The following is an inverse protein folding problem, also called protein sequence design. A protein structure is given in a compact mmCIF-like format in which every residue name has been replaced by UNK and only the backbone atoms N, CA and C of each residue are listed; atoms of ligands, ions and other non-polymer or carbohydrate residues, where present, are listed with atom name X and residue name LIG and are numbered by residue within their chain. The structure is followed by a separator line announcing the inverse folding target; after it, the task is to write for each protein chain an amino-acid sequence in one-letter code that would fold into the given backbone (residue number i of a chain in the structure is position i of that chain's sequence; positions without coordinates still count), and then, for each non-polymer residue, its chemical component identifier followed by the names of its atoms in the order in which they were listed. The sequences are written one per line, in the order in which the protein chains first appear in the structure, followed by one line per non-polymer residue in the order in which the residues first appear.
data_IF_586141773587
#
_entry.id   IF_586141773587
#
_cell.length_a   1.000
_cell.length_b   1.000
_cell.length_c   1.000
_cell.angle_alpha   90.00
_cell.angle_beta   90.00
_cell.angle_gamma   90.00
#
_symmetry.space_group_name_H-M   'P 1'
#
loop_
_entity.id
_entity.type
_entity.pdbx_description
1 polymer ?
#
# COMPACT_ATOMS: atom_id res chain seq x y z
N UNK A 1 1.07 39.50 -18.52
CA UNK A 1 0.66 38.20 -18.70
C UNK A 1 0.62 36.95 -18.08
N UNK A 2 1.76 36.90 -17.65
CA UNK A 2 2.46 35.14 -17.09
C UNK A 2 2.39 35.74 -15.37
N UNK A 3 2.68 36.46 -15.06
CA UNK A 3 2.10 37.08 -13.43
C UNK A 3 0.82 36.82 -13.02
N UNK A 4 0.29 37.41 -13.67
CA UNK A 4 -1.70 36.91 -13.11
C UNK A 4 -1.75 35.39 -13.60
N UNK A 5 -1.57 34.96 -14.77
CA UNK A 5 -1.42 33.17 -14.74
C UNK A 5 -0.85 32.87 -13.73
N UNK A 6 -0.12 33.02 -13.15
CA UNK A 6 0.54 32.17 -11.60
C UNK A 6 0.56 32.40 -10.70
N UNK A 7 -0.34 33.86 -10.47
CA UNK A 7 -0.76 34.24 -9.03
C UNK A 7 -2.65 33.16 -9.04
N UNK A 8 -2.80 32.68 -9.87
CA UNK A 8 -3.95 32.18 -9.43
C UNK A 8 -3.82 30.77 -10.25
N UNK A 9 -2.96 30.14 -10.06
CA UNK A 9 -2.66 28.67 -10.32
C UNK A 9 -2.24 28.03 -8.74
N UNK A 10 -2.89 27.41 -8.35
CA UNK A 10 -2.84 26.92 -7.25
C UNK A 10 -1.76 25.69 -7.02
N UNK A 11 -1.47 25.03 -8.03
CA UNK A 11 -0.35 24.25 -7.98
C UNK A 11 1.18 25.56 -7.86
N UNK A 12 1.47 26.47 -8.22
CA UNK A 12 2.33 27.37 -7.98
C UNK A 12 2.49 27.91 -6.14
N UNK A 13 1.40 27.45 -5.20
CA UNK A 13 1.65 28.05 -4.31
C UNK A 13 3.10 27.97 -3.02
N UNK A 14 3.68 26.57 -4.01
CA UNK A 14 5.13 26.52 -3.19
C UNK A 14 6.21 27.44 -3.62
N UNK A 15 6.46 27.83 -4.60
CA UNK A 15 7.09 28.83 -5.53
C UNK A 15 6.52 30.30 -4.82
N UNK A 16 5.24 30.62 -5.08
CA UNK A 16 4.94 31.78 -4.06
C UNK A 16 5.31 32.06 -2.91
N UNK A 17 5.37 31.04 -1.79
CA UNK A 17 5.67 30.72 -0.55
C UNK A 17 7.00 31.17 -0.27
N UNK A 18 7.96 30.28 -1.06
CA UNK A 18 8.89 30.57 -1.18
C UNK A 18 9.80 32.17 -1.66
N UNK A 19 8.89 32.59 -2.70
CA UNK A 19 9.00 33.94 -2.95
C UNK A 19 8.59 35.08 -2.41
N UNK A 20 8.06 35.48 -1.28
CA UNK A 20 7.34 36.19 -0.65
C UNK A 20 8.04 37.68 -1.23
N UNK A 21 6.83 38.96 -1.60
CA UNK A 21 6.99 39.91 -1.77
C UNK A 21 8.29 40.30 -2.91
N UNK A 22 9.13 40.96 -2.61
CA UNK A 22 10.25 41.18 -3.82
C UNK A 22 11.15 40.28 -4.47
N UNK A 23 11.12 39.23 -3.64
CA UNK A 23 11.72 37.63 -3.82
C UNK A 23 11.59 37.47 -5.37
N UNK A 24 10.04 37.45 -5.29
CA UNK A 24 8.95 36.92 -6.50
C UNK A 24 9.58 37.91 -7.95
N UNK A 25 10.13 39.13 -7.59
CA UNK A 25 11.04 39.61 -8.84
C UNK A 25 12.21 38.85 -8.95
N UNK A 26 13.33 38.50 -8.46
CA UNK A 26 14.12 37.91 -8.34
C UNK A 26 14.06 36.39 -9.74
N UNK A 27 12.79 35.47 -8.84
CA UNK A 27 12.76 34.41 -9.36
C UNK A 27 11.95 35.13 -10.76
N UNK A 28 11.09 35.70 -10.87
CA UNK A 28 10.78 36.01 -12.81
C UNK A 28 11.77 36.49 -13.73
N UNK A 29 12.78 37.55 -12.98
CA UNK A 29 13.90 37.65 -13.95
C UNK A 29 14.76 36.87 -13.90
N UNK A 30 14.92 35.78 -12.90
CA UNK A 30 15.57 34.40 -12.89
C UNK A 30 15.48 33.67 -13.95
N UNK A 31 14.08 33.15 -14.06
CA UNK A 31 12.90 32.26 -14.98
C UNK A 31 13.05 32.53 -16.21
N UNK A 32 12.94 33.76 -16.08
CA UNK A 32 13.19 34.23 -17.92
C UNK A 32 14.82 34.88 -18.60
N UNK A 33 15.42 35.12 -17.89
CA UNK A 33 17.00 34.94 -18.39
C UNK A 33 17.08 33.66 -18.38
N UNK A 34 17.19 33.03 -17.78
CA UNK A 34 17.32 31.32 -17.92
C UNK A 34 16.64 30.66 -18.95
N UNK A 35 15.65 31.14 -19.72
CA UNK A 35 13.96 30.29 -20.18
C UNK A 35 13.64 29.20 -19.66
N UNK A 36 13.17 28.94 -18.20
CA UNK A 36 12.90 27.91 -17.38
C UNK A 36 11.21 28.32 -17.23
N UNK A 37 10.81 27.33 -17.60
CA UNK A 37 9.08 26.92 -17.43
C UNK A 37 9.07 27.01 -15.38
N UNK A 38 7.73 27.43 -15.12
CA UNK A 38 7.42 27.25 -13.44
C UNK A 38 7.19 25.91 -13.51
N UNK A 39 6.52 25.03 -14.11
CA UNK A 39 6.52 23.78 -13.73
C UNK A 39 7.85 22.95 -13.56
N UNK A 40 8.80 23.46 -14.14
CA UNK A 40 10.50 22.85 -14.22
C UNK A 40 11.14 23.60 -12.62
N UNK A 41 10.91 24.07 -12.51
CA UNK A 41 11.08 25.01 -11.21
C UNK A 41 10.68 24.17 -10.40
N UNK A 42 8.84 24.65 -10.30
CA UNK A 42 8.02 23.54 -8.93
C UNK A 42 8.58 22.05 -8.86
N UNK A 43 8.66 21.31 -9.88
CA UNK A 43 9.90 19.98 -9.87
C UNK A 43 11.11 19.70 -9.12
N UNK A 44 11.89 20.71 -9.32
CA UNK A 44 13.04 20.98 -8.83
C UNK A 44 12.90 21.50 -7.17
N UNK A 45 12.27 22.13 -7.14
CA UNK A 45 12.02 22.64 -5.22
C UNK A 45 11.35 21.43 -4.82
N UNK A 46 10.33 20.90 -5.06
CA UNK A 46 9.73 19.89 -4.64
C UNK A 46 10.67 19.13 -4.20
N UNK A 47 11.70 18.64 -5.52
CA UNK A 47 12.59 17.31 -5.12
C UNK A 47 13.91 17.83 -4.11
N UNK A 48 13.95 19.09 -4.17
CA UNK A 48 15.08 20.28 -3.05
C UNK A 48 14.53 19.61 -1.79
N UNK A 49 13.31 20.17 -1.56
CA UNK A 49 12.48 20.04 -0.38
C UNK A 49 12.55 18.80 0.20
N UNK A 50 12.11 17.33 -0.59
CA UNK A 50 12.41 16.16 0.06
C UNK A 50 13.84 15.49 0.24
N UNK A 51 14.63 16.36 -0.38
CA UNK A 51 16.17 15.71 -0.26
C UNK A 51 16.91 16.59 0.88
N UNK A 52 15.69 17.92 1.79
CA UNK A 52 16.37 17.80 2.77
C UNK A 52 17.43 19.73 2.60
N UNK A 53 17.30 19.69 1.31
CA UNK A 53 18.14 20.92 0.23
C UNK A 53 18.09 22.30 1.22
N UNK A 54 18.85 22.72 1.54
CA UNK A 54 18.74 24.45 1.81
C UNK A 54 18.29 25.48 1.46
N UNK A 55 16.83 25.19 0.85
CA UNK A 55 16.35 26.54 0.11
C UNK A 55 16.54 27.99 0.55
N UNK A 56 17.30 28.20 1.38
CA UNK A 56 17.45 29.79 1.55
C UNK A 56 19.02 30.11 1.04
N UNK A 57 19.36 28.89 1.10
CA UNK A 57 20.63 29.63 -0.11
C UNK A 57 20.75 29.85 -0.99
N UNK A 58 21.53 31.12 -1.65
CA UNK A 58 20.91 31.44 -3.19
C UNK A 58 21.60 30.45 -4.14
N UNK A 59 22.75 29.69 -3.89
CA UNK A 59 23.09 28.85 -5.12
C UNK A 59 22.10 27.56 -5.18
N UNK A 60 21.34 27.26 -3.99
CA UNK A 60 20.16 26.24 -4.27
C UNK A 60 18.83 27.33 -5.06
N UNK A 61 18.44 28.73 -4.70
CA UNK A 61 17.28 28.92 -4.83
C UNK A 61 17.89 29.68 -6.72
N UNK A 62 19.32 30.05 -7.01
CA UNK A 62 19.48 30.46 -8.02
C UNK A 62 20.39 29.80 -8.84
N UNK A 63 20.73 28.48 -9.07
CA UNK A 63 21.46 27.58 -9.70
C UNK A 63 21.88 28.08 -10.97
N UNK A 64 23.36 28.66 -11.22
CA UNK A 64 23.88 28.62 -12.35
C UNK A 64 24.06 27.88 -13.67
N UNK A 65 23.49 26.51 -13.58
CA UNK A 65 23.32 25.52 -14.52
C UNK A 65 21.78 24.83 -13.72
N UNK A 66 20.69 25.53 -13.80
CA UNK A 66 19.66 25.19 -13.28
C UNK A 66 19.37 23.85 -14.20
N UNK A 67 19.35 23.24 -15.55
CA UNK A 67 18.74 22.04 -16.18
C UNK A 67 19.75 20.80 -15.54
N UNK A 68 20.94 21.09 -15.29
CA UNK A 68 22.00 20.41 -14.80
C UNK A 68 21.33 19.95 -13.18
N UNK A 69 20.71 20.94 -12.48
CA UNK A 69 21.27 20.78 -10.81
C UNK A 69 19.39 19.88 -10.91
N UNK A 70 18.60 20.66 -11.80
CA UNK A 70 16.99 19.67 -11.82
C UNK A 70 17.11 18.29 -11.86
N UNK A 71 17.99 18.33 -13.23
CA UNK A 71 17.62 16.64 -13.05
C UNK A 71 18.40 15.88 -12.56
N UNK A 72 19.57 16.62 -12.11
CA UNK A 72 20.08 15.71 -10.88
C UNK A 72 19.63 16.16 -9.45
N UNK A 73 18.79 16.50 -9.25
CA UNK A 73 17.76 16.87 -7.79
C UNK A 73 16.32 15.48 -8.07
N UNK A 74 15.89 15.73 -9.49
CA UNK A 74 14.70 14.92 -9.99
C UNK A 74 15.40 13.20 -9.67
N UNK A 75 16.42 13.16 -10.21
CA UNK A 75 16.84 11.88 -10.09
C UNK A 75 17.27 11.10 -8.81
N UNK A 76 18.16 12.33 -8.01
CA UNK A 76 18.31 11.64 -6.88
C UNK A 76 16.63 11.53 -6.02
N UNK A 77 15.92 12.63 -6.06
CA UNK A 77 14.29 12.08 -5.25
C UNK A 77 13.53 10.94 -5.64
N UNK A 78 13.68 10.93 -7.15
CA UNK A 78 13.14 9.27 -8.02
C UNK A 78 13.62 7.78 -7.02
N UNK A 79 15.21 7.58 -7.21
CA UNK A 79 15.90 7.18 -6.12
C UNK A 79 15.17 6.68 -4.74
N UNK A 80 15.40 7.79 -3.80
CA UNK A 80 15.28 7.93 -3.17
C UNK A 80 13.92 7.24 -2.52
N UNK A 81 12.81 7.80 -3.60
CA UNK A 81 11.27 7.46 -3.22
C UNK A 81 11.52 5.63 -3.32
N UNK A 82 12.01 5.63 -4.42
CA UNK A 82 12.21 4.12 -4.92
C UNK A 82 12.50 3.05 -3.43
N UNK A 83 13.32 3.43 -3.44
CA UNK A 83 14.36 2.73 -1.78
C UNK A 83 12.84 2.63 -0.70
N UNK A 84 12.26 4.23 -0.31
CA UNK A 84 11.66 3.79 0.54
C UNK A 84 10.35 3.39 0.31
N UNK A 85 9.92 3.50 -0.94
CA UNK A 85 8.59 2.59 -1.25
C UNK A 85 9.09 0.70 -1.00
N UNK A 86 10.20 0.42 -1.57
CA UNK A 86 10.57 -0.88 -1.49
C UNK A 86 11.09 -1.21 -0.24
N UNK A 87 11.47 -0.41 0.91
CA UNK A 87 11.25 -0.71 2.08
C UNK A 87 10.15 -1.02 3.28
N UNK A 88 9.28 -0.36 2.71
CA UNK A 88 7.65 -0.35 2.92
C UNK A 88 7.03 -1.46 2.82
N UNK A 89 6.96 -2.19 0.84
CA UNK A 89 6.64 -2.96 0.71
C UNK A 89 7.45 -4.47 1.60
N UNK A 90 8.23 -4.21 1.63
CA UNK A 90 9.40 -5.20 2.65
C UNK A 90 8.74 -5.55 4.41
N UNK A 91 9.03 -4.56 4.69
CA UNK A 91 7.78 -4.39 6.45
C UNK A 91 7.00 -5.01 6.56
N UNK A 92 5.93 -4.17 5.14
CA UNK A 92 4.76 -5.11 4.94
C UNK A 92 4.54 -6.75 5.08
N UNK A 93 5.62 -7.17 3.99
CA UNK A 93 5.61 -8.37 3.90
C UNK A 93 6.07 -9.19 5.51
N UNK A 94 7.56 -8.70 5.63
CA UNK A 94 7.85 -9.39 7.05
C UNK A 94 6.63 -9.31 8.19
N UNK A 95 5.76 -8.21 8.15
CA UNK A 95 4.83 -8.32 9.17
C UNK A 95 3.92 -9.12 8.80
N UNK A 96 3.33 -9.22 7.75
CA UNK A 96 2.52 -9.88 6.68
C UNK A 96 2.82 -11.77 7.87
N UNK A 97 4.11 -12.14 7.03
CA UNK A 97 4.59 -13.32 7.74
C UNK A 97 4.62 -13.74 8.91
N UNK A 98 5.07 -12.76 9.87
CA UNK A 98 4.95 -13.00 11.40
C UNK A 98 3.22 -13.17 12.09
N UNK A 99 2.61 -12.38 11.02
CA UNK A 99 0.90 -12.38 11.76
C UNK A 99 0.82 -13.79 11.35
N UNK A 100 0.62 -14.16 9.90
CA UNK A 100 0.60 -15.67 9.25
C UNK A 100 1.32 -16.99 10.34
N UNK A 101 2.35 -16.56 10.15
CA UNK A 101 2.93 -17.57 12.03
C UNK A 101 2.34 -17.98 13.00
N UNK A 102 2.29 -16.34 13.71
CA UNK A 102 1.58 -16.39 15.03
C UNK A 102 0.04 -16.78 14.59
N UNK A 103 -0.42 -16.49 13.53
CA UNK A 103 -2.10 -17.79 13.72
C UNK A 103 -1.98 -18.79 12.77
N UNK A 104 -1.18 -19.72 12.14
CA UNK A 104 -0.98 -20.79 12.16
C UNK A 104 -1.98 -22.25 13.06
N UNK A 105 -1.85 -22.09 14.42
CA UNK A 105 -2.87 -22.48 14.68
C UNK A 105 -4.68 -22.48 14.36
N UNK A 106 -4.86 -21.13 13.96
CA UNK A 106 -5.95 -21.47 13.08
C UNK A 106 -6.80 -22.22 11.98
N UNK A 107 -5.48 -22.81 11.13
CA UNK A 107 -5.62 -23.65 10.19
C UNK A 107 -6.44 -25.14 10.59
N UNK A 108 -7.44 -25.45 9.75
CA UNK A 108 -8.00 -26.48 9.81
C UNK A 108 -7.88 -27.79 8.55
N UNK A 109 -7.10 -28.81 9.43
CA UNK A 109 -7.23 -30.06 8.33
C UNK A 109 -7.99 -31.73 8.55
N UNK A 110 -8.42 -31.58 9.81
CA UNK A 110 -8.66 -32.98 10.39
C UNK A 110 -10.13 -33.36 10.07
N UNK A 111 -10.60 -34.48 9.71
CA UNK A 111 -11.80 -35.12 9.97
C UNK A 111 -12.97 -34.36 9.21
N UNK A 112 -12.45 -33.56 8.06
CA UNK A 112 -13.26 -33.47 6.96
C UNK A 112 -12.94 -33.19 5.08
N UNK A 113 -13.92 -33.28 4.70
CA UNK A 113 -13.32 -33.07 3.13
C UNK A 113 -12.82 -31.96 2.57
N UNK A 114 -13.09 -30.55 3.60
CA UNK A 114 -12.66 -29.78 3.65
C UNK A 114 -11.42 -29.41 4.51
N UNK A 115 -10.50 -28.39 4.26
CA UNK A 115 -9.24 -27.42 4.65
C UNK A 115 -9.68 -26.22 5.20
N UNK A 116 -8.97 -25.36 5.86
CA UNK A 116 -8.89 -24.21 5.97
C UNK A 116 -7.25 -23.88 6.18
N UNK A 117 -6.97 -22.99 5.41
CA UNK A 117 -5.54 -22.27 5.42
C UNK A 117 -5.42 -20.79 5.43
N UNK A 118 -4.29 -20.38 6.21
CA UNK A 118 -4.40 -19.19 6.09
C UNK A 118 -3.08 -18.54 4.89
N UNK A 119 -3.58 -17.24 4.71
CA UNK A 119 -2.57 -17.06 3.19
C UNK A 119 -1.25 -16.76 4.53
N UNK A 120 -0.47 -17.32 3.96
CA UNK A 120 0.88 -16.99 4.21
C UNK A 120 2.05 -15.37 3.59
N UNK A 121 1.34 -14.97 3.05
CA UNK A 121 2.03 -14.07 1.96
C UNK A 121 1.54 -13.22 1.34
N UNK A 122 1.48 -11.55 1.05
CA UNK A 122 0.87 -10.84 0.84
C UNK A 122 0.48 -11.35 -0.89
N UNK A 123 1.72 -12.35 -1.76
CA UNK A 123 1.88 -12.63 -2.72
C UNK A 123 0.30 -13.83 -3.13
N UNK A 124 0.47 -14.66 -1.72
CA UNK A 124 -0.99 -15.87 -1.39
C UNK A 124 -2.08 -14.99 -2.05
N UNK A 125 -2.58 -13.35 -1.42
CA UNK A 125 -3.75 -13.08 -1.55
C UNK A 125 -3.70 -12.55 -3.10
N UNK A 126 -2.97 -11.98 -3.77
CA UNK A 126 -2.85 -11.82 -4.90
C UNK A 126 -3.20 -12.84 -6.08
N UNK A 127 -2.48 -13.74 -6.09
CA UNK A 127 -2.86 -15.26 -6.62
C UNK A 127 -4.46 -15.71 -6.58
N UNK A 128 -4.65 -15.58 -5.12
CA UNK A 128 -5.74 -16.03 -5.11
C UNK A 128 -6.79 -14.98 -5.69
N UNK A 129 -6.81 -13.54 -5.31
CA UNK A 129 -7.73 -12.92 -6.23
C UNK A 129 -8.06 -13.09 -7.59
N UNK A 130 -6.51 -13.45 -8.76
CA UNK A 130 -6.50 -13.17 -9.83
C UNK A 130 -7.41 -15.12 -10.15
N UNK A 131 -7.11 -16.03 -9.48
CA UNK A 131 -7.47 -17.35 -9.27
C UNK A 131 -8.85 -17.19 -8.91
N UNK A 132 -9.48 -16.66 -8.37
CA UNK A 132 -11.10 -16.64 -8.08
C UNK A 132 -11.96 -15.40 -8.64
N UNK A 133 -11.14 -14.47 -9.52
CA UNK A 133 -11.58 -13.34 -9.77
C UNK A 133 -12.35 -12.13 -8.94
N UNK A 134 -12.03 -11.95 -7.80
CA UNK A 134 -12.23 -10.87 -6.84
C UNK A 134 -10.96 -10.00 -5.89
N UNK A 135 -11.58 -9.17 -4.98
CA UNK A 135 -10.42 -7.85 -4.76
C UNK A 135 -9.54 -8.56 -3.76
N UNK A 136 -9.62 -9.93 -3.00
CA UNK A 136 -8.38 -10.29 -2.16
C UNK A 136 -7.11 -9.63 -1.94
N UNK A 137 -6.65 -9.91 -3.46
CA UNK A 137 -5.37 -9.03 -3.94
C UNK A 137 -4.97 -7.54 -3.74
N UNK A 138 -6.30 -6.95 -3.90
CA UNK A 138 -6.48 -5.59 -4.07
C UNK A 138 -7.48 -5.32 -2.36
N UNK A 139 -7.21 -3.61 -2.57
CA UNK A 139 -8.40 -2.79 -1.18
C UNK A 139 -7.62 -3.22 -0.01
N UNK A 140 -6.07 -3.18 0.39
CA UNK A 140 -5.35 -2.98 1.48
C UNK A 140 -5.68 -3.95 2.46
N UNK A 141 -5.77 -5.21 2.00
CA UNK A 141 -6.36 -6.40 2.35
C UNK A 141 -5.17 -6.86 3.24
N UNK A 142 -3.67 -7.37 2.90
CA UNK A 142 -2.24 -7.22 3.12
C UNK A 142 -1.83 -6.38 4.61
N UNK A 143 -2.65 -5.01 4.13
CA UNK A 143 -2.48 -3.69 5.64
C UNK A 143 -2.81 -4.15 6.33
N UNK A 144 -4.31 -4.87 6.47
CA UNK A 144 -5.65 -5.08 7.02
C UNK A 144 -4.66 -6.48 8.45
N UNK A 145 -4.26 -7.49 7.50
CA UNK A 145 -3.80 -8.34 7.98
C UNK A 145 -2.55 -8.08 8.68
N UNK A 146 -1.70 -7.63 8.01
CA UNK A 146 -0.06 -7.34 9.09
C UNK A 146 -0.69 -6.40 10.03
N UNK A 147 -1.58 -5.78 10.16
CA UNK A 147 -2.20 -4.97 11.47
C UNK A 147 -3.10 -5.66 12.64
N UNK A 148 -3.17 -7.25 12.32
CA UNK A 148 -4.15 -7.95 12.87
C UNK A 148 -5.63 -7.45 13.14
N UNK A 149 -6.24 -6.80 12.37
CA UNK A 149 -7.39 -6.05 12.02
C UNK A 149 -8.46 -7.59 11.73
N UNK A 150 -7.63 -8.37 10.63
CA UNK A 150 -8.71 -9.31 9.87
C UNK A 150 -7.31 -10.31 9.65
N UNK A 151 -8.11 -11.80 9.40
CA UNK A 151 -7.00 -12.95 8.67
C UNK A 151 -7.78 -13.19 7.75
N UNK A 152 -7.03 -13.42 6.58
CA UNK A 152 -7.44 -14.01 5.48
C UNK A 152 -7.42 -15.61 5.10
N UNK A 153 -8.23 -16.60 5.01
CA UNK A 153 -7.85 -18.00 4.93
C UNK A 153 -9.01 -18.49 3.66
N UNK A 154 -8.34 -19.37 3.27
CA UNK A 154 -9.12 -20.65 1.77
C UNK A 154 -9.38 -21.19 2.12
N UNK A 155 -10.14 -21.71 1.70
CA UNK A 155 -11.13 -23.09 2.00
C UNK A 155 -10.57 -23.81 1.24
N UNK A 156 -10.22 -25.39 0.71
CA UNK A 156 -9.81 -25.78 -0.22
C UNK A 156 -10.42 -27.27 -0.06
N UNK A 157 -10.82 -28.29 -1.02
CA UNK A 157 -11.14 -29.81 -0.98
C UNK A 157 -9.53 -30.08 -0.67
N UNK A 158 -9.84 -31.05 0.37
CA UNK A 158 -8.67 -31.86 0.53
C UNK A 158 -7.97 -32.47 -0.41
N UNK A 159 -8.88 -33.72 -1.25
CA UNK A 159 -8.24 -33.93 -2.19
C UNK A 159 -7.68 -32.81 -3.53
N UNK A 160 -7.86 -31.90 -3.50
CA UNK A 160 -7.53 -30.63 -4.28
C UNK A 160 -6.98 -29.44 -3.16
N UNK A 161 -6.07 -29.27 -2.86
CA UNK A 161 -5.64 -28.36 -1.91
C UNK A 161 -4.98 -27.23 -2.56
N UNK A 162 -4.36 -27.28 -3.76
CA UNK A 162 -4.07 -26.34 -4.40
C UNK A 162 -4.90 -25.62 -5.84
N UNK A 163 -6.11 -25.88 -5.65
CA UNK A 163 -7.67 -25.44 -6.49
C UNK A 163 -8.20 -24.63 -5.32
N UNK A 164 -8.48 -23.24 -5.82
CA UNK A 164 -9.00 -22.30 -5.02
C UNK A 164 -10.76 -22.55 -4.62
N UNK A 165 -11.17 -22.54 -3.94
CA UNK A 165 -12.37 -22.84 -3.51
C UNK A 165 -13.34 -21.62 -3.11
N UNK A 166 -12.86 -21.27 -2.10
CA UNK A 166 -13.79 -20.09 -1.32
C UNK A 166 -12.47 -19.51 -0.31
N UNK A 167 -12.59 -18.08 -0.32
CA UNK A 167 -11.78 -17.53 0.55
C UNK A 167 -12.96 -16.23 1.51
N UNK A 168 -12.26 -16.47 3.00
CA UNK A 168 -13.04 -16.04 3.83
C UNK A 168 -11.84 -14.75 4.77
N UNK A 169 -12.64 -13.93 5.27
CA UNK A 169 -11.69 -12.95 5.77
C UNK A 169 -12.18 -13.20 7.52
N UNK A 170 -11.37 -12.91 8.55
CA UNK A 170 -11.55 -13.42 9.69
C UNK A 170 -11.49 -12.22 10.73
N UNK A 171 -12.34 -11.78 11.47
CA UNK A 171 -12.23 -11.00 12.62
C UNK A 171 -11.57 -11.23 13.45
N UNK A 172 -10.57 -10.39 14.10
CA UNK A 172 -9.69 -10.76 14.83
C UNK A 172 -10.26 -9.89 16.40
N UNK A 173 -11.47 -9.05 15.93
CA UNK A 173 -11.90 -8.06 16.92
C UNK A 173 -13.35 -8.68 17.20
N UNK A 174 -14.10 -9.02 16.46
CA UNK A 174 -15.39 -10.10 16.34
C UNK A 174 -15.54 -11.43 16.93
N UNK A 175 -14.37 -12.07 16.32
CA UNK A 175 -13.74 -13.70 15.91
C UNK A 175 -15.23 -13.97 15.20
N UNK A 176 -15.09 -13.13 14.28
CA UNK A 176 -16.58 -13.96 13.32
C UNK A 176 -16.02 -13.48 11.99
N UNK A 177 -16.55 -14.23 11.06
CA UNK A 177 -16.63 -14.23 9.78
C UNK A 177 -16.93 -13.17 8.91
N UNK A 178 -16.29 -11.89 8.45
CA UNK A 178 -16.82 -10.67 7.88
C UNK A 178 -17.07 -10.98 6.16
N UNK A 179 -16.49 -11.94 5.54
CA UNK A 179 -16.67 -12.22 3.95
C UNK A 179 -16.57 -13.50 4.06
N UNK A 180 -17.30 -14.20 2.79
CA UNK A 180 -16.84 -15.31 2.53
C UNK A 180 -17.62 -15.65 1.28
N UNK A 181 -16.33 -15.59 0.07
CA UNK A 181 -17.14 -15.57 -1.45
C UNK A 181 -16.05 -17.01 -1.94
N UNK A 182 -17.08 -17.86 -2.98
CA UNK A 182 -16.42 -18.24 -4.15
C UNK A 182 -15.77 -17.80 -5.08
N UNK A 183 -15.77 -18.37 -6.50
CA UNK A 183 -15.44 -17.70 -7.54
C UNK A 183 -16.27 -16.02 -8.16
N UNK A 184 -16.34 -14.70 -8.61
CA UNK A 184 -16.52 -13.94 -8.98
C UNK A 184 -17.92 -13.31 -7.79
N UNK A 185 -16.69 -13.69 -6.46
CA UNK A 185 -18.04 -13.08 -5.29
C UNK A 185 -19.12 -13.93 -5.48
N UNK A 186 -18.86 -14.97 -5.84
CA UNK A 186 -20.55 -15.65 -5.63
C UNK A 186 -20.41 -16.33 -4.27
N UNK A 187 -21.87 -16.62 -3.94
CA UNK A 187 -21.82 -17.20 -2.60
C UNK A 187 -21.63 -18.89 -2.43
N UNK A 188 -20.79 -19.25 -1.46
CA UNK A 188 -20.45 -20.91 -1.55
C UNK A 188 -21.80 -21.37 -1.48
N UNK A 189 -21.53 -22.88 -2.03
CA UNK A 189 -22.19 -24.33 -1.25
C UNK A 189 -22.73 -24.34 -0.14
N UNK A 190 -23.71 -24.83 0.12
CA UNK A 190 -24.44 -25.26 1.81
C UNK A 190 -22.99 -26.37 2.09
N UNK A 191 -22.46 -27.12 1.56
CA UNK A 191 -21.50 -28.05 2.57
C UNK A 191 -20.60 -27.42 2.91
N UNK A 192 -19.74 -26.08 2.10
CA UNK A 192 -19.02 -25.38 2.38
C UNK A 192 -18.46 -24.35 3.19
N UNK A 193 -20.41 -23.63 3.55
CA UNK A 193 -21.01 -23.19 4.81
C UNK A 193 -21.08 -23.91 6.00
N UNK A 194 -21.69 -25.19 5.45
CA UNK A 194 -21.56 -25.47 7.27
C UNK A 194 -20.44 -25.81 7.74
N UNK A 195 -19.70 -26.49 6.93
CA UNK A 195 -18.06 -26.33 7.03
C UNK A 195 -17.02 -25.76 7.50
N UNK A 196 -17.74 -24.25 7.36
CA UNK A 196 -16.75 -22.85 7.83
C UNK A 196 -17.79 -22.84 9.53
N UNK A 197 -19.20 -22.20 9.04
CA UNK A 197 -19.53 -22.17 10.13
C UNK A 197 -19.85 -23.00 11.46
N UNK A 198 -19.81 -24.51 11.68
CA UNK A 198 -19.96 -25.30 12.42
C UNK A 198 -18.55 -26.24 12.81
N UNK A 199 -17.51 -26.23 11.70
CA UNK A 199 -16.44 -26.84 12.14
C UNK A 199 -15.59 -25.71 12.38
N UNK A 200 -14.78 -25.46 11.24
CA UNK A 200 -14.12 -24.48 11.42
C UNK A 200 -13.79 -23.43 12.32
N UNK A 201 -14.76 -22.66 12.49
CA UNK A 201 -15.37 -21.13 13.09
C UNK A 201 -15.01 -21.86 14.49
N UNK A 202 -15.67 -22.49 15.12
CA UNK A 202 -15.80 -23.12 16.45
C UNK A 202 -14.12 -23.31 16.80
N UNK A 203 -13.69 -24.20 16.10
CA UNK A 203 -12.31 -24.46 15.83
C UNK A 203 -11.14 -23.46 16.48
N UNK A 204 -11.38 -22.20 15.07
CA UNK A 204 -10.90 -21.07 15.12
C UNK A 204 -10.78 -20.27 16.35
N UNK A 205 -12.27 -20.00 16.92
CA UNK A 205 -12.59 -18.95 18.46
C UNK A 205 -11.64 -20.14 19.64
N UNK A 206 -11.56 -21.45 19.01
CA UNK A 206 -10.99 -22.21 20.17
C UNK A 206 -9.96 -22.12 20.64
N UNK A 207 -8.89 -22.07 19.24
CA UNK A 207 -7.30 -22.29 19.17
C UNK A 207 -7.04 -20.53 19.35
N UNK A 208 -7.87 -19.47 18.77
CA UNK A 208 -7.38 -18.20 18.98
C UNK A 208 -7.36 -17.85 20.60
N UNK A 209 -8.54 -18.32 21.62
CA UNK A 209 -7.81 -18.28 22.93
C UNK A 209 -6.66 -18.99 23.61
N UNK A 210 -6.09 -20.04 22.95
CA UNK A 210 -4.83 -20.36 23.49
C UNK A 210 -4.13 -19.49 23.14
N UNK A 211 -3.99 -18.69 21.65
CA UNK A 211 -2.81 -17.96 21.27
C UNK A 211 -2.79 -16.45 22.48
N UNK A 212 -3.92 -16.56 22.80
CA UNK A 212 -4.02 -14.84 23.74
C UNK A 212 -3.54 -15.16 25.22
N UNK A 213 -3.55 -17.06 25.57
CA UNK A 213 -3.49 -17.32 26.92
C UNK A 213 -1.57 -17.35 26.93
#
# INVERSE_FOLDING_TARGET
FRKKQFERESGMAPIRELFKGWELKKYFDYTEKHNIADCLYLDYLNACNHLGIDMTLKRNLFPKDFMYQHDLRVAQYAEQKAIEEANKKQELMQKFCEVAGKYLPLQHNKRSAFICVIAKTPADLIREGELMHHCVGRMNYDVRFAREESLIFFVRMKEQPDKPLVTLEYSLKTHKVLQCYATHNTKPNEDVLHYINKIWLPYANKALKQIAA
#
